data_IF_397082318404
#
_entry.id   IF_397082318404
#
_cell.length_a   1.000
_cell.length_b   1.000
_cell.length_c   1.000
_cell.angle_alpha   90.00
_cell.angle_beta   90.00
_cell.angle_gamma   90.00
#
_symmetry.space_group_name_H-M   'P 1'
#
loop_
_entity.id
_entity.type
_entity.pdbx_description
1 polymer ?
#
# COMPACT_ATOMS: atom_id res chain seq x y z
N UNK A 1 -0.58 2.50 14.91
CA UNK A 1 0.17 1.37 14.19
C UNK A 1 0.86 0.51 15.44
N UNK A 2 0.77 -0.64 15.31
CA UNK A 2 1.38 -1.41 16.19
C UNK A 2 2.76 -1.69 15.83
N UNK A 3 3.49 -1.71 16.88
CA UNK A 3 5.13 -1.74 16.68
C UNK A 3 5.59 -3.14 15.47
N UNK A 4 6.40 -3.06 14.26
CA UNK A 4 6.16 -3.57 13.33
C UNK A 4 6.86 -4.33 13.52
N UNK A 5 6.72 -6.12 13.57
CA UNK A 5 7.68 -7.12 14.44
C UNK A 5 7.17 -8.54 13.45
N UNK A 6 8.36 -8.89 13.25
CA UNK A 6 8.73 -10.48 12.44
C UNK A 6 7.27 -11.70 13.12
N UNK A 7 6.91 -12.01 12.00
CA UNK A 7 5.67 -12.46 12.01
C UNK A 7 4.50 -11.96 13.19
N UNK A 8 4.29 -10.78 13.32
CA UNK A 8 3.36 -10.32 13.86
C UNK A 8 2.61 -9.54 12.51
N UNK A 9 0.89 -9.30 12.66
CA UNK A 9 0.54 -8.82 11.81
C UNK A 9 0.68 -7.23 11.51
N UNK A 10 0.89 -6.83 10.44
CA UNK A 10 1.00 -5.00 10.68
C UNK A 10 0.09 -4.56 9.58
N UNK A 11 -0.89 -3.78 10.04
CA UNK A 11 -1.97 -2.85 8.97
C UNK A 11 -1.31 -1.82 8.35
N UNK A 12 -0.66 -1.98 6.97
CA UNK A 12 -0.86 -0.98 6.23
C UNK A 12 -2.27 -0.09 5.85
N UNK A 13 -2.03 1.14 5.75
CA UNK A 13 -2.93 2.14 4.96
C UNK A 13 -2.41 3.16 3.84
N UNK A 14 -2.85 3.13 2.39
CA UNK A 14 -2.19 3.34 1.76
C UNK A 14 -3.44 4.64 1.26
N UNK A 15 -2.94 5.42 0.57
CA UNK A 15 -3.90 6.56 0.19
C UNK A 15 -3.34 7.15 -0.82
N UNK A 16 -4.17 7.71 -1.80
CA UNK A 16 -3.57 8.55 -2.49
C UNK A 16 -4.86 9.71 -2.82
N UNK A 17 -4.60 11.58 -2.71
CA UNK A 17 -5.72 12.20 -2.91
C UNK A 17 -5.44 12.51 -4.74
N UNK A 18 -7.21 12.33 -5.55
CA UNK A 18 -7.50 12.79 -6.65
C UNK A 18 -6.85 14.07 -6.66
N UNK A 19 -5.85 14.53 -7.80
CA UNK A 19 -5.53 15.70 -7.86
C UNK A 19 -6.27 16.53 -8.97
N UNK A 20 -6.89 15.96 -9.81
CA UNK A 20 -7.77 16.22 -11.17
C UNK A 20 -9.18 16.61 -10.37
N UNK A 21 -9.77 17.85 -11.28
CA UNK A 21 -11.21 18.05 -11.53
C UNK A 21 -12.03 16.93 -11.76
N UNK A 22 -11.46 15.92 -12.45
CA UNK A 22 -12.44 14.98 -12.88
C UNK A 22 -12.15 13.39 -12.11
N UNK A 23 -13.78 12.89 -11.79
CA UNK A 23 -13.25 11.38 -11.22
C UNK A 23 -12.25 10.57 -11.78
N UNK A 24 -11.80 10.05 -11.00
CA UNK A 24 -10.65 8.41 -11.64
C UNK A 24 -11.98 7.49 -11.41
N UNK A 25 -11.88 6.63 -12.82
CA UNK A 25 -12.59 5.27 -12.52
C UNK A 25 -11.38 4.04 -12.92
N UNK A 26 -11.70 2.76 -12.63
CA UNK A 26 -10.75 1.48 -12.73
C UNK A 26 -9.60 1.82 -11.90
N UNK A 27 -10.03 2.36 -10.78
CA UNK A 27 -8.67 2.81 -9.85
C UNK A 27 -8.06 1.38 -9.24
N UNK A 28 -6.78 1.00 -9.01
CA UNK A 28 -6.34 -0.03 -8.39
C UNK A 28 -4.39 0.19 -7.92
N UNK A 29 -4.53 -0.15 -6.52
CA UNK A 29 -3.19 -0.19 -6.27
C UNK A 29 -2.46 -1.52 -6.58
N UNK A 30 -1.44 -1.66 -6.94
CA UNK A 30 -0.01 -2.75 -7.07
C UNK A 30 0.75 -2.27 -5.56
N UNK A 31 0.86 -3.18 -5.00
CA UNK A 31 1.88 -3.40 -3.69
C UNK A 31 2.30 -4.73 -3.60
N UNK A 32 4.03 -4.02 -3.31
CA UNK A 32 5.01 -5.09 -3.02
C UNK A 32 5.88 -5.02 -2.50
N UNK A 33 6.87 -5.77 -1.83
CA UNK A 33 7.32 -5.79 -0.33
C UNK A 33 7.99 -6.96 0.13
N UNK A 34 8.93 -7.18 -0.34
CA UNK A 34 10.31 -8.52 0.23
C UNK A 34 10.31 -8.32 1.23
N UNK A 35 9.48 -9.40 2.20
CA UNK A 35 9.69 -9.94 3.20
C UNK A 35 8.75 -9.22 4.29
N UNK A 36 7.68 -8.61 3.58
CA UNK A 36 6.72 -8.06 4.28
C UNK A 36 5.15 -8.35 3.91
N UNK A 37 5.22 -9.03 2.40
CA UNK A 37 4.22 -9.18 1.57
C UNK A 37 4.60 -10.55 0.66
N UNK A 38 3.98 -11.20 0.70
CA UNK A 38 4.63 -12.44 -0.84
C UNK A 38 3.81 -12.41 -1.96
N UNK A 39 4.38 -12.15 -2.72
CA UNK A 39 4.28 -11.43 -4.04
C UNK A 39 3.95 -10.17 -4.32
N UNK A 40 2.85 -10.04 -5.31
CA UNK A 40 2.22 -8.52 -5.39
C UNK A 40 0.99 -8.73 -5.11
N UNK A 41 0.36 -7.93 -4.71
CA UNK A 41 -0.61 -7.57 -4.05
C UNK A 41 -1.58 -6.66 -4.75
N UNK A 42 -3.16 -7.30 -5.43
CA UNK A 42 -3.77 -6.11 -6.53
C UNK A 42 -4.60 -5.70 -5.55
N UNK A 43 -5.04 -3.87 -5.32
CA UNK A 43 -6.04 -3.87 -4.62
C UNK A 43 -6.76 -2.76 -5.56
N UNK A 44 -7.71 -3.41 -6.12
CA UNK A 44 -8.85 -2.19 -6.70
C UNK A 44 -10.22 -1.81 -5.88
N UNK A 45 -9.98 -0.62 -6.44
CA UNK A 45 -11.04 0.11 -5.55
C UNK A 45 -13.20 0.20 -6.07
N UNK A 46 -13.89 -0.18 -5.04
CA UNK A 46 -15.12 -0.29 -5.61
C UNK A 46 -15.48 1.12 -6.07
N UNK A 47 -15.36 1.87 -7.64
CA UNK A 47 -16.29 3.15 -7.64
C UNK A 47 -15.07 4.03 -7.90
N UNK A 48 -15.57 5.00 -8.71
CA UNK A 48 -14.92 6.29 -9.04
C UNK A 48 -14.56 6.90 -7.58
N UNK A 49 -13.74 7.61 -7.65
CA UNK A 49 -12.92 8.68 -6.78
C UNK A 49 -13.14 9.93 -7.24
N UNK A 50 -13.78 10.89 -6.30
CA UNK A 50 -14.27 12.10 -6.73
C UNK A 50 -13.06 12.89 -7.03
N UNK A 51 -13.41 14.58 -7.64
CA UNK A 51 -11.90 15.43 -7.01
C UNK A 51 -11.89 15.85 -5.76
N UNK A 52 -10.74 15.70 -5.54
CA UNK A 52 -10.16 16.24 -4.19
C UNK A 52 -10.68 14.62 -2.56
N UNK A 53 -10.85 13.95 -3.93
CA UNK A 53 -11.38 12.68 -2.62
C UNK A 53 -10.03 11.60 -2.43
N UNK A 54 -10.17 11.36 -1.47
CA UNK A 54 -8.73 10.07 -1.05
C UNK A 54 -9.27 8.62 -1.89
N UNK A 55 -8.12 7.99 -2.54
CA UNK A 55 -8.72 6.42 -3.33
C UNK A 55 -7.72 6.24 -2.06
N UNK A 56 -8.70 5.06 -0.92
CA UNK A 56 -7.94 4.69 -0.17
C UNK A 56 -8.13 3.03 0.16
N UNK A 57 -7.17 2.29 0.23
CA UNK A 57 -7.42 0.65 0.51
C UNK A 57 -6.36 0.51 2.42
N UNK A 58 -6.91 -0.56 2.88
CA UNK A 58 -5.94 -1.30 3.86
C UNK A 58 -5.68 -2.63 3.64
N UNK A 59 -4.40 -3.18 4.24
CA UNK A 59 -4.19 -4.93 3.84
C UNK A 59 -3.49 -5.14 4.91
N UNK A 60 -3.47 -6.18 5.26
CA UNK A 60 -2.64 -6.71 6.19
C UNK A 60 -0.92 -6.98 5.50
N UNK A 61 -0.24 -6.64 6.15
CA UNK A 61 1.06 -7.11 6.08
C UNK A 61 1.58 -7.98 7.18
N UNK A 62 2.00 -9.48 6.64
CA UNK A 62 3.06 -10.21 7.42
C UNK A 62 4.47 -10.43 7.61
N UNK A 63 5.04 -9.39 8.25
CA UNK A 63 6.60 -9.54 7.98
C UNK A 63 7.03 -11.01 8.06
N UNK A 64 7.77 -11.33 7.36
CA UNK A 64 8.38 -12.91 7.50
C UNK A 64 10.06 -12.16 7.42
N UNK A 65 10.45 -11.30 7.50
CA UNK A 65 12.15 -10.71 7.87
C UNK A 65 12.05 -9.61 8.06
N UNK A 66 13.26 -9.55 9.44
CA UNK A 66 13.28 -8.70 10.16
C UNK A 66 15.06 -7.58 9.35
N UNK A 67 14.80 -6.29 10.40
CA UNK A 67 15.79 -5.48 9.63
C UNK A 67 14.65 -3.99 8.91
N UNK A 68 15.44 -3.10 7.99
CA UNK A 68 15.11 -2.49 6.82
C UNK A 68 14.45 -3.54 5.55
N UNK A 69 13.49 -2.92 5.45
CA UNK A 69 12.40 -3.15 4.16
C UNK A 69 11.35 -1.90 3.95
N UNK A 70 11.37 -2.47 2.56
CA UNK A 70 10.58 -1.55 1.57
C UNK A 70 9.35 -2.08 1.77
N UNK A 71 8.36 -1.26 1.69
CA UNK A 71 7.00 -1.42 0.72
C UNK A 71 6.89 -0.46 -0.61
N UNK A 72 6.68 -0.91 -1.79
CA UNK A 72 6.30 -0.24 -2.65
C UNK A 72 5.18 -0.39 -3.34
N UNK A 73 4.34 1.05 -3.86
CA UNK A 73 3.10 1.27 -4.05
C UNK A 73 3.11 1.74 -5.07
N UNK A 74 2.35 1.43 -6.86
CA UNK A 74 2.08 1.47 -7.88
C UNK A 74 0.44 2.08 -8.07
N UNK A 75 -0.31 3.55 -8.44
CA UNK A 75 -1.29 3.35 -8.48
C UNK A 75 -1.92 3.99 -9.75
N UNK A 76 -2.58 2.88 -10.60
CA UNK A 76 -3.49 3.44 -12.15
C UNK A 76 -5.03 3.51 -11.33
N UNK A 77 -5.55 4.66 -12.99
CA UNK A 77 -7.02 4.73 -13.00
C UNK A 77 -6.82 4.90 -14.62
N UNK A 78 -7.98 5.34 -15.43
CA UNK A 78 -8.02 5.57 -16.72
C UNK A 78 -7.76 6.82 -16.67
N UNK A 79 -7.27 7.96 -15.99
CA UNK A 79 -6.87 9.48 -16.20
C UNK A 79 -5.56 9.38 -15.77
N UNK A 80 -5.15 8.66 -14.45
CA UNK A 80 -4.12 9.11 -13.74
C UNK A 80 -3.39 7.79 -13.73
N UNK A 81 -2.02 7.92 -14.62
CA UNK A 81 -1.17 6.27 -14.51
C UNK A 81 0.35 6.66 -13.89
N UNK A 82 0.31 5.16 -13.36
CA UNK A 82 2.15 5.80 -13.31
C UNK A 82 2.83 6.14 -12.03
N UNK A 83 1.52 6.33 -11.08
CA UNK A 83 2.08 7.01 -9.69
C UNK A 83 2.77 6.30 -8.51
N UNK A 84 3.70 6.45 -8.15
CA UNK A 84 4.45 5.72 -7.70
C UNK A 84 4.53 6.32 -5.83
N UNK A 85 4.73 4.98 -4.82
CA UNK A 85 4.93 5.64 -3.55
C UNK A 85 5.62 4.15 -2.71
N UNK A 86 6.57 4.80 -1.38
CA UNK A 86 7.20 3.50 -1.06
C UNK A 86 7.37 4.31 0.59
N UNK A 87 7.55 3.34 1.29
CA UNK A 87 7.62 3.49 2.56
C UNK A 87 8.95 2.22 2.93
N UNK A 88 10.21 3.17 4.04
CA UNK A 88 10.55 2.14 4.53
C UNK A 88 10.23 1.66 5.54
N UNK A 89 10.51 0.47 6.28
CA UNK A 89 9.53 0.02 7.63
C UNK A 89 11.04 -0.65 8.16
N UNK A 90 11.22 -0.66 9.79
CA UNK A 90 11.80 -1.30 10.12
C UNK A 90 11.01 -2.33 11.04
N UNK A 91 11.56 -3.52 10.40
CA UNK A 91 10.93 -4.56 11.12
C UNK A 91 11.64 -5.73 12.44
N UNK A 92 11.36 -5.12 13.70
CA UNK A 92 12.30 -5.82 14.66
C UNK A 92 12.28 -7.33 14.64
N UNK A 93 13.25 -8.22 14.95
CA UNK A 93 13.65 -9.09 14.64
C UNK A 93 12.65 -10.25 16.26
N UNK A 94 12.09 -11.30 16.15
CA UNK A 94 10.89 -12.01 17.16
C UNK A 94 11.86 -12.07 18.47
N UNK A 95 10.81 -12.28 19.60
CA UNK A 95 11.74 -12.53 20.98
C UNK A 95 12.63 -13.89 21.19
N UNK A 96 13.67 -13.63 21.41
CA UNK A 96 14.67 -14.85 21.88
C UNK A 96 14.47 -15.58 22.82
#
# INVERSE_FOLDING_TARGET
MGEPKQQRKLVAEISLKNPLSEPLTDCCFTVEGAGLIDGLVLKELDGPVEPGQDAKVRMDLMPQLSGLRKLVVNFESDRLKGVKGFKNIIIAPPPK
#
